data_IF_727880512124
#
_entry.id   IF_727880512124
#
_cell.length_a   1.000
_cell.length_b   1.000
_cell.length_c   1.000
_cell.angle_alpha   90.00
_cell.angle_beta   90.00
_cell.angle_gamma   90.00
#
_symmetry.space_group_name_H-M   'P 1'
#
loop_
_entity.id
_entity.type
_entity.pdbx_description
1 polymer ?
#
# COMPACT_ATOMS: atom_id res chain seq x y z
N UNK A 1 -2.69 26.22 -14.79
CA UNK A 1 -4.14 26.14 -14.37
C UNK A 1 -4.37 23.94 -14.78
N UNK A 2 -4.55 23.36 -13.50
CA UNK A 2 -4.94 22.30 -13.47
C UNK A 2 -6.02 21.82 -12.50
N UNK A 3 -7.00 22.32 -13.60
CA UNK A 3 -8.53 22.29 -13.43
C UNK A 3 -8.42 20.81 -13.18
N UNK A 4 -8.98 19.86 -12.09
CA UNK A 4 -9.37 18.22 -12.15
C UNK A 4 -10.88 18.36 -12.26
N UNK A 5 -11.02 17.28 -12.94
CA UNK A 5 -12.77 17.07 -13.61
C UNK A 5 -13.79 17.00 -12.95
N UNK A 6 -14.56 17.79 -12.89
CA UNK A 6 -15.73 17.66 -12.10
C UNK A 6 -16.58 16.70 -11.52
N UNK A 7 -16.35 15.62 -10.00
CA UNK A 7 -17.38 14.55 -10.36
C UNK A 7 -18.93 14.86 -10.54
N UNK A 8 -19.25 13.72 -10.78
CA UNK A 8 -20.59 13.33 -11.12
C UNK A 8 -21.65 13.63 -9.73
N UNK A 9 -22.94 14.32 -10.24
CA UNK A 9 -23.80 14.78 -8.65
C UNK A 9 -23.85 13.97 -7.73
N UNK A 10 -23.75 12.66 -7.32
CA UNK A 10 -23.98 11.39 -6.79
C UNK A 10 -22.58 11.46 -5.90
N UNK A 11 -21.47 11.81 -6.74
CA UNK A 11 -20.09 11.71 -5.79
C UNK A 11 -19.52 13.03 -5.13
N UNK A 12 -20.29 14.01 -5.81
CA UNK A 12 -20.03 15.31 -5.41
C UNK A 12 -21.16 15.20 -3.70
N UNK A 13 -21.94 14.68 -3.45
CA UNK A 13 -23.02 14.92 -2.41
C UNK A 13 -22.08 14.37 -1.47
N UNK A 14 -21.61 12.89 -1.44
CA UNK A 14 -20.75 11.76 -0.56
C UNK A 14 -19.52 13.22 -0.37
N UNK A 15 -18.94 13.69 -1.64
CA UNK A 15 -18.05 14.39 -0.84
C UNK A 15 -18.23 15.57 0.15
N UNK A 16 -19.17 16.34 -0.15
CA UNK A 16 -19.48 17.32 0.94
C UNK A 16 -20.49 16.56 1.98
N UNK A 17 -20.90 15.72 1.87
CA UNK A 17 -20.88 14.36 3.92
C UNK A 17 -19.83 14.22 4.29
N UNK A 18 -19.14 14.04 3.50
CA UNK A 18 -17.73 13.79 4.44
C UNK A 18 -16.78 15.15 4.76
N UNK A 19 -17.08 15.94 3.77
CA UNK A 19 -16.64 17.49 4.91
C UNK A 19 -17.44 17.87 5.44
N UNK A 20 -18.51 18.05 5.70
CA UNK A 20 -19.34 18.13 6.92
C UNK A 20 -19.09 17.14 8.12
N UNK A 21 -19.15 16.63 7.80
CA UNK A 21 -18.27 15.10 8.80
C UNK A 21 -17.06 15.76 9.68
N UNK A 22 -16.06 15.88 8.77
CA UNK A 22 -14.79 16.46 9.09
C UNK A 22 -14.99 17.48 9.78
N UNK A 23 -15.38 18.71 9.45
CA UNK A 23 -15.96 20.16 9.47
C UNK A 23 -16.59 20.04 11.46
N UNK A 24 -17.41 19.21 11.18
CA UNK A 24 -18.25 19.19 12.88
C UNK A 24 -17.52 18.19 13.69
N UNK A 25 -16.31 17.38 13.36
CA UNK A 25 -15.43 17.06 13.81
C UNK A 25 -14.42 17.93 14.45
N UNK A 26 -13.49 18.95 13.15
CA UNK A 26 -13.05 20.25 13.83
C UNK A 26 -13.50 21.04 14.90
N UNK A 27 -14.86 21.80 14.65
CA UNK A 27 -15.38 22.26 15.57
C UNK A 27 -16.27 22.07 17.09
N UNK A 28 -15.55 20.84 17.32
CA UNK A 28 -15.89 19.60 18.43
C UNK A 28 -14.68 19.59 19.38
N UNK A 29 -13.46 19.29 18.64
CA UNK A 29 -12.02 18.32 19.11
C UNK A 29 -11.06 19.22 18.84
N UNK A 30 -11.13 20.44 17.65
CA UNK A 30 -10.52 21.06 17.35
C UNK A 30 -9.52 20.73 16.04
N UNK A 31 -8.89 21.21 15.35
CA UNK A 31 -7.66 20.29 14.32
C UNK A 31 -7.04 19.26 14.26
N UNK A 32 -7.78 18.54 13.52
CA UNK A 32 -7.28 16.90 13.74
C UNK A 32 -5.71 17.08 13.07
N UNK A 33 -4.50 16.24 13.86
CA UNK A 33 -3.85 16.11 12.62
C UNK A 33 -3.45 15.55 11.42
N UNK A 34 -2.72 15.71 10.12
CA UNK A 34 -3.10 15.35 9.08
C UNK A 34 -3.12 13.77 9.08
N UNK A 35 -2.33 13.06 10.27
CA UNK A 35 -2.96 11.55 9.87
C UNK A 35 -4.22 11.15 10.09
N UNK A 36 -5.33 11.83 11.42
CA UNK A 36 -6.48 12.07 11.65
C UNK A 36 -7.50 12.00 10.66
N UNK A 37 -7.08 13.30 9.58
CA UNK A 37 -7.57 13.77 8.44
C UNK A 37 -7.29 12.86 7.58
N UNK A 38 -6.33 12.27 6.96
CA UNK A 38 -6.32 11.50 6.41
C UNK A 38 -7.23 9.90 6.12
N UNK A 39 -7.14 9.07 8.01
CA UNK A 39 -7.93 8.42 8.12
C UNK A 39 -9.41 8.34 7.90
N UNK A 40 -9.88 10.28 8.24
CA UNK A 40 -11.01 10.18 8.01
C UNK A 40 -11.47 10.36 6.84
N UNK A 41 -10.94 10.80 6.07
CA UNK A 41 -10.62 10.83 3.99
C UNK A 41 -10.87 9.75 3.65
N UNK A 42 -10.06 8.72 4.27
CA UNK A 42 -9.93 7.62 3.42
C UNK A 42 -11.01 6.28 4.05
N UNK A 43 -11.30 5.88 4.96
CA UNK A 43 -11.50 5.42 5.53
C UNK A 43 -12.97 5.48 6.53
N UNK A 44 -13.24 6.72 6.79
CA UNK A 44 -14.69 6.19 7.28
C UNK A 44 -15.96 5.80 6.87
N UNK A 45 -16.47 4.62 7.64
CA UNK A 45 -17.54 4.08 6.88
C UNK A 45 -18.23 4.72 5.75
N UNK A 46 -18.84 4.02 5.32
CA UNK A 46 -19.81 4.76 3.96
C UNK A 46 -19.36 5.78 2.95
N UNK A 47 -17.44 6.54 3.59
CA UNK A 47 -18.08 8.09 3.00
C UNK A 47 -16.38 8.08 2.75
N UNK A 48 -15.48 7.42 3.18
CA UNK A 48 -14.26 7.67 3.00
C UNK A 48 -13.91 7.04 1.41
N UNK A 49 -12.65 7.17 1.30
CA UNK A 49 -12.30 6.50 -0.47
C UNK A 49 -12.26 5.29 -0.15
N UNK A 50 -11.43 4.30 0.31
CA UNK A 50 -11.94 3.11 0.39
C UNK A 50 -12.87 2.01 0.82
N UNK A 51 -13.62 3.07 1.71
CA UNK A 51 -15.24 2.80 2.33
C UNK A 51 -15.91 3.03 1.31
N UNK A 52 -16.00 3.56 0.42
CA UNK A 52 -17.23 4.53 0.00
C UNK A 52 -17.36 3.25 -1.70
N UNK A 53 -18.76 2.98 -1.91
CA UNK A 53 -19.13 2.21 -3.11
C UNK A 53 -18.54 2.75 -4.17
N UNK A 54 -18.33 3.99 -4.51
CA UNK A 54 -17.95 4.85 -5.72
C UNK A 54 -16.38 4.27 -6.38
N UNK A 55 -15.11 4.18 -5.12
CA UNK A 55 -14.11 3.79 -5.92
C UNK A 55 -14.26 2.63 -7.01
N UNK A 56 -13.60 3.87 -8.14
CA UNK A 56 -12.96 2.75 -9.32
C UNK A 56 -11.85 2.43 -9.38
N UNK A 57 -11.15 1.04 -9.59
CA UNK A 57 -9.97 1.13 -9.73
C UNK A 57 -9.81 -0.17 -10.85
N UNK A 58 -8.71 0.31 -11.23
CA UNK A 58 -8.36 0.21 -12.83
C UNK A 58 -8.05 1.06 -13.99
N UNK A 59 -8.28 0.51 -15.47
CA UNK A 59 -8.41 1.58 -16.57
C UNK A 59 -9.30 2.46 -16.54
N UNK A 60 -10.12 2.46 -15.39
CA UNK A 60 -11.32 3.40 -15.62
C UNK A 60 -11.38 3.70 -14.09
N UNK A 61 -10.63 3.94 -13.43
CA UNK A 61 -10.01 4.27 -11.78
C UNK A 61 -9.25 5.43 -11.64
N UNK A 62 -8.82 5.52 -10.26
CA UNK A 62 -8.00 6.84 -10.23
C UNK A 62 -6.56 6.15 -10.66
N UNK A 63 -6.07 4.85 -10.30
CA UNK A 63 -4.84 4.57 -10.43
C UNK A 63 -4.68 2.83 -11.00
N UNK A 64 -4.55 2.74 -11.80
CA UNK A 64 -3.81 1.12 -11.85
C UNK A 64 -3.02 0.12 -11.34
N UNK A 65 -2.80 -0.42 -10.42
CA UNK A 65 -2.02 -1.14 -9.93
C UNK A 65 -1.21 -2.39 -10.68
N UNK A 66 -0.41 -2.96 -10.36
CA UNK A 66 0.65 -4.15 -10.63
C UNK A 66 -0.70 -5.38 -11.39
N UNK A 67 -1.00 -5.59 -10.05
CA UNK A 67 -1.85 -7.04 -10.96
C UNK A 67 -3.16 -6.33 -12.00
N UNK A 68 -3.59 -5.64 -12.02
CA UNK A 68 -4.57 -5.08 -13.12
C UNK A 68 -3.71 -5.12 -14.74
N UNK A 69 -2.04 -5.09 -14.07
CA UNK A 69 -1.45 -4.38 -15.31
C UNK A 69 -1.24 -6.00 -16.56
N UNK A 70 -0.93 -7.07 -15.26
CA UNK A 70 -0.87 -8.40 -16.01
C UNK A 70 -1.32 -9.33 -14.88
N UNK A 71 -1.50 -10.74 -15.15
CA UNK A 71 -1.68 -11.57 -14.56
C UNK A 71 -0.21 -12.49 -14.14
N UNK A 72 0.97 -11.79 -15.02
CA UNK A 72 2.27 -12.42 -14.80
C UNK A 72 2.78 -11.99 -13.18
N UNK A 73 2.22 -10.67 -12.93
CA UNK A 73 2.68 -10.48 -11.33
C UNK A 73 2.14 -11.31 -10.43
N UNK A 74 0.86 -11.15 -10.65
CA UNK A 74 0.28 -12.38 -9.59
C UNK A 74 0.63 -14.23 -9.24
N UNK A 75 1.29 -14.36 -10.97
CA UNK A 75 1.89 -15.75 -10.61
C UNK A 75 3.41 -15.58 -9.96
N UNK A 76 4.02 -14.82 -10.50
CA UNK A 76 5.56 -14.24 -9.54
C UNK A 76 5.21 -14.80 -8.16
N UNK A 77 4.05 -13.61 -7.62
CA UNK A 77 3.79 -13.83 -6.00
C UNK A 77 3.75 -15.04 -5.77
N UNK A 78 2.64 -15.73 -6.74
CA UNK A 78 2.64 -17.17 -6.20
C UNK A 78 3.25 -18.49 -6.16
N UNK A 79 4.26 -18.26 -7.34
CA UNK A 79 5.80 -19.07 -6.77
C UNK A 79 6.47 -18.86 -5.73
N UNK A 80 6.92 -17.60 -5.15
CA UNK A 80 7.18 -16.86 -3.86
C UNK A 80 6.32 -17.52 -2.61
N UNK A 81 4.95 -17.39 -2.63
CA UNK A 81 4.14 -17.52 -2.00
C UNK A 81 4.40 -19.57 -1.22
N UNK A 82 4.22 -20.30 -2.60
CA UNK A 82 4.05 -21.39 -2.67
C UNK A 82 5.47 -21.97 -2.25
N UNK A 83 6.72 -21.61 -2.59
CA UNK A 83 8.48 -22.19 -2.11
C UNK A 83 7.87 -21.99 -0.49
N UNK A 84 7.34 -21.07 0.21
CA UNK A 84 6.87 -20.92 1.89
C UNK A 84 6.03 -21.88 2.40
N UNK A 85 4.44 -21.80 1.50
CA UNK A 85 3.53 -22.96 1.68
C UNK A 85 3.44 -24.39 1.54
N UNK A 86 4.50 -24.30 0.55
CA UNK A 86 5.11 -26.29 0.64
C UNK A 86 5.71 -26.70 1.81
N UNK A 87 6.17 -25.71 2.48
CA UNK A 87 6.99 -26.10 4.06
C UNK A 87 5.96 -25.96 5.13
N UNK A 88 4.57 -26.13 4.54
CA UNK A 88 3.94 -25.35 6.15
C UNK A 88 2.92 -26.37 5.66
N UNK A 89 2.92 -27.43 6.55
CA UNK A 89 1.37 -28.15 6.17
C UNK A 89 -0.19 -27.17 6.58
N UNK A 90 -0.93 -27.71 5.30
CA UNK A 90 -2.53 -26.85 5.84
C UNK A 90 -2.19 -25.21 5.66
N UNK A 91 -0.81 -24.64 5.41
CA UNK A 91 -0.75 -23.07 5.45
C UNK A 91 -2.24 -22.19 4.69
N UNK A 92 -2.26 -20.88 4.80
CA UNK A 92 -3.25 -19.54 4.30
C UNK A 92 -2.64 -18.63 4.00
N UNK A 93 -2.78 -17.97 2.83
CA UNK A 93 -2.71 -16.99 2.13
C UNK A 93 -3.52 -16.41 2.86
N UNK A 94 -3.34 -14.96 3.59
CA UNK A 94 -4.20 -13.60 3.68
C UNK A 94 -3.46 -12.77 3.12
N UNK A 95 -4.60 -11.68 2.51
CA UNK A 95 -4.46 -11.18 1.64
C UNK A 95 -5.01 -9.64 2.13
N UNK A 96 -3.80 -8.12 2.18
CA UNK A 96 -4.50 -6.98 2.71
C UNK A 96 -5.12 -6.29 1.52
N UNK A 97 -6.22 -5.80 1.45
CA UNK A 97 -7.16 -5.28 0.49
C UNK A 97 -6.91 -5.77 -0.56
N UNK A 98 -7.49 -6.58 -0.86
CA UNK A 98 -6.98 -7.36 -2.38
C UNK A 98 -8.08 -6.51 -4.00
N UNK A 99 -8.68 -5.30 -3.33
CA UNK A 99 -8.75 -4.08 -4.45
C UNK A 99 -10.03 -4.84 -4.79
N UNK A 100 -9.89 -5.36 -6.84
CA UNK A 100 -11.14 -5.98 -6.92
C UNK A 100 -10.73 -7.43 -7.28
N UNK A 101 -10.05 -8.58 -6.66
CA UNK A 101 -10.29 -9.25 -6.28
C UNK A 101 -8.81 -10.52 -7.78
N UNK A 102 -8.72 -9.52 -8.41
CA UNK A 102 -7.91 -9.74 -9.51
C UNK A 102 -6.48 -10.70 -9.47
N UNK A 103 -5.98 -10.35 -8.29
CA UNK A 103 -4.69 -10.51 -7.53
C UNK A 103 -5.19 -11.59 -6.97
N UNK A 104 -5.84 -12.11 -6.09
CA UNK A 104 -6.49 -13.26 -5.42
C UNK A 104 -6.87 -14.17 -6.61
N UNK A 105 -7.46 -13.78 -7.72
CA UNK A 105 -8.05 -14.41 -8.59
C UNK A 105 -7.37 -15.31 -9.46
N UNK A 106 -6.01 -14.28 -10.01
CA UNK A 106 -4.65 -14.80 -10.42
C UNK A 106 -3.65 -16.31 -9.63
N UNK A 107 -3.68 -15.42 -8.38
CA UNK A 107 -2.99 -16.66 -7.80
C UNK A 107 -3.75 -18.09 -7.33
N UNK A 108 -5.10 -18.12 -6.95
CA UNK A 108 -6.13 -19.33 -6.70
C UNK A 108 -5.64 -19.95 -7.97
N UNK A 109 -5.91 -19.69 -9.22
CA UNK A 109 -5.71 -20.21 -10.51
C UNK A 109 -4.83 -20.69 -10.85
N UNK A 110 -3.24 -20.05 -10.69
CA UNK A 110 -1.91 -20.10 -10.97
C UNK A 110 -1.63 -21.32 -9.58
N UNK A 111 -2.33 -21.65 -8.20
CA UNK A 111 -1.75 -22.92 -7.67
C UNK A 111 -3.07 -23.86 -7.82
N UNK A 112 -4.10 -23.96 -8.64
CA UNK A 112 -5.08 -24.39 -8.70
C UNK A 112 -4.95 -26.34 -8.68
N UNK A 113 -3.94 -26.82 -8.91
CA UNK A 113 -3.20 -28.19 -9.06
C UNK A 113 -2.61 -28.18 -7.63
N UNK A 114 -2.46 -27.33 -6.78
CA UNK A 114 -2.02 -27.35 -5.54
C UNK A 114 -2.86 -27.22 -4.55
N UNK A 115 -4.40 -27.26 -4.81
CA UNK A 115 -5.68 -26.46 -3.84
C UNK A 115 -5.44 -27.24 -2.92
N UNK A 116 -5.29 -28.76 -2.72
CA UNK A 116 -5.31 -29.83 -1.39
C UNK A 116 -4.33 -29.50 -0.40
N UNK A 117 -3.12 -28.29 -1.02
CA UNK A 117 -2.00 -28.61 -0.14
C UNK A 117 -2.10 -27.24 1.26
N UNK A 118 -3.17 -26.42 0.64
CA UNK A 118 -3.05 -24.93 1.30
C UNK A 118 -4.42 -24.88 1.86
N UNK A 119 -4.35 -24.21 2.96
CA UNK A 119 -6.44 -24.46 3.88
C UNK A 119 -6.80 -23.82 2.98
N UNK A 120 -6.77 -22.12 3.44
CA UNK A 120 -7.57 -21.13 2.67
C UNK A 120 -6.88 -20.61 2.27
N UNK A 121 -7.68 -19.31 1.16
CA UNK A 121 -7.28 -17.74 1.07
C UNK A 121 -8.11 -16.53 1.83
N UNK A 122 -7.42 -15.89 2.83
CA UNK A 122 -7.81 -15.17 3.31
C UNK A 122 -8.03 -13.58 2.83
N UNK A 123 -9.44 -13.07 2.42
CA UNK A 123 -8.53 -11.70 2.17
C UNK A 123 -9.32 -10.46 3.35
N UNK A 124 -8.46 -9.64 3.95
CA UNK A 124 -8.93 -9.05 4.70
C UNK A 124 -9.47 -7.48 4.41
N UNK A 125 -10.93 -7.59 4.11
CA UNK A 125 -11.43 -6.06 2.97
C UNK A 125 -12.46 -5.94 4.45
N UNK A 126 -12.39 -4.55 4.02
CA UNK A 126 -13.38 -3.34 5.30
C UNK A 126 -14.60 -3.29 4.59
N UNK A 127 -14.74 -2.51 3.09
CA UNK A 127 -15.32 -2.06 2.18
C UNK A 127 -16.13 -3.51 1.51
N UNK A 128 -17.69 -2.94 2.17
CA UNK A 128 -18.63 -3.72 1.72
C UNK A 128 -19.17 -3.70 0.09
N UNK A 129 -18.49 -2.75 -0.25
CA UNK A 129 -18.62 -2.24 -1.72
C UNK A 129 -17.34 -3.56 -2.58
N UNK A 130 -16.20 -3.46 -2.07
CA UNK A 130 -15.13 -4.27 -2.37
C UNK A 130 -15.29 -5.84 -2.55
N UNK A 131 -16.09 -6.13 -1.39
CA UNK A 131 -16.11 -7.54 -1.06
C UNK A 131 -17.27 -8.02 -2.01
N UNK A 132 -18.17 -7.46 -2.65
CA UNK A 132 -19.55 -7.73 -3.69
C UNK A 132 -18.75 -7.89 -5.13
N UNK A 133 -17.60 -6.73 -5.40
CA UNK A 133 -16.83 -6.73 -6.71
C UNK A 133 -16.04 -7.91 -6.45
N UNK A 134 -14.96 -7.92 -5.28
CA UNK A 134 -14.45 -9.63 -5.61
C UNK A 134 -15.17 -11.08 -5.34
N UNK A 135 -15.87 -11.06 -4.69
CA UNK A 135 -17.13 -12.13 -5.03
C UNK A 135 -17.36 -12.25 -6.50
N UNK A 136 -17.73 -11.25 -7.21
CA UNK A 136 -18.29 -11.71 -8.42
C UNK A 136 -16.95 -11.77 -9.33
N UNK A 137 -15.74 -11.02 -9.26
CA UNK A 137 -14.32 -11.43 -9.84
C UNK A 137 -13.66 -12.82 -9.55
N UNK A 138 -14.38 -13.03 -7.93
CA UNK A 138 -13.90 -14.56 -7.59
C UNK A 138 -14.94 -15.89 -8.36
N UNK A 139 -16.27 -15.68 -8.55
CA UNK A 139 -16.89 -16.60 -9.27
C UNK A 139 -16.33 -17.23 -10.64
N UNK A 140 -15.18 -16.77 -10.94
CA UNK A 140 -15.17 -17.53 -12.12
C UNK A 140 -14.50 -18.60 -11.94
N UNK A 141 -13.95 -18.45 -10.95
CA UNK A 141 -12.74 -19.76 -10.58
C UNK A 141 -13.54 -20.91 -9.84
N UNK A 142 -12.89 -22.60 -10.56
CA UNK A 142 -13.44 -23.31 -10.15
C UNK A 142 -14.26 -23.27 -8.84
N UNK A 143 -15.25 -24.04 -8.27
CA UNK A 143 -15.95 -24.26 -6.95
C UNK A 143 -15.33 -24.80 -5.58
N UNK A 144 -14.08 -25.89 -6.20
CA UNK A 144 -13.39 -26.08 -5.16
C UNK A 144 -12.06 -24.82 -4.27
N UNK A 145 -11.80 -24.27 -5.30
CA UNK A 145 -10.56 -22.46 -5.08
C UNK A 145 -11.65 -21.72 -4.49
N UNK A 146 -13.18 -21.72 -4.96
CA UNK A 146 -13.93 -20.35 -4.74
C UNK A 146 -14.15 -20.42 -2.84
N UNK A 147 -14.18 -22.15 -2.80
CA UNK A 147 -14.55 -22.02 -1.00
C UNK A 147 -13.57 -22.12 -0.27
N UNK A 148 -12.25 -22.05 -0.94
CA UNK A 148 -11.23 -21.47 -0.44
C UNK A 148 -11.22 -20.15 0.55
N UNK A 149 -11.92 -19.37 -0.23
CA UNK A 149 -12.03 -17.80 -0.06
C UNK A 149 -12.57 -17.77 1.09
N UNK A 150 -12.09 -16.67 1.97
CA UNK A 150 -12.77 -16.70 3.19
C UNK A 150 -12.63 -14.46 3.68
N UNK A 151 -13.17 -13.83 3.48
CA UNK A 151 -13.26 -12.71 3.57
C UNK A 151 -13.26 -12.47 5.15
N UNK A 152 -12.40 -11.51 5.84
CA UNK A 152 -12.42 -10.97 7.03
C UNK A 152 -12.16 -9.84 7.33
N UNK A 153 -12.85 -9.55 8.17
CA UNK A 153 -12.99 -7.62 8.55
C UNK A 153 -11.85 -7.23 9.60
N UNK A 154 -11.49 -8.26 10.15
CA UNK A 154 -10.58 -7.48 11.13
C UNK A 154 -9.28 -9.57 11.24
N UNK A 155 -8.10 -9.02 11.53
CA UNK A 155 -6.98 -9.90 11.70
C UNK A 155 -7.76 -11.43 12.52
N UNK A 156 -6.87 -12.65 11.69
CA UNK A 156 -7.46 -13.70 12.75
C UNK A 156 -7.28 -13.62 14.36
N UNK A 157 -8.33 -14.35 14.94
CA UNK A 157 -8.03 -14.36 16.65
C UNK A 157 -7.08 -15.49 16.64
N UNK A 158 -7.25 -16.10 15.81
CA UNK A 158 -6.70 -17.45 16.11
C UNK A 158 -5.02 -17.15 15.58
N UNK A 159 -4.07 -17.74 15.63
CA UNK A 159 -2.84 -17.68 14.99
C UNK A 159 -2.79 -18.59 13.94
N UNK A 160 -2.24 -18.31 12.32
CA UNK A 160 -1.83 -19.20 11.57
C UNK A 160 -0.56 -19.21 11.16
N UNK A 161 -0.35 -20.06 10.16
CA UNK A 161 1.02 -20.59 9.39
C UNK A 161 0.51 -20.01 8.01
N UNK A 162 1.47 -19.34 7.40
CA UNK A 162 1.59 -19.18 6.13
C UNK A 162 2.04 -17.95 5.49
N UNK A 163 1.45 -17.34 4.46
CA UNK A 163 2.10 -16.00 3.86
C UNK A 163 0.79 -15.41 4.10
N UNK A 164 1.79 -13.65 4.12
CA UNK A 164 0.57 -12.39 4.14
C UNK A 164 0.97 -11.45 2.70
N UNK A 165 0.13 -11.23 2.22
CA UNK A 165 0.60 -10.78 1.02
C UNK A 165 -0.47 -8.78 1.16
N UNK A 166 0.05 -7.93 1.09
CA UNK A 166 -0.03 -6.82 1.18
C UNK A 166 0.99 -5.84 0.20
N UNK A 167 -0.29 -5.50 -0.86
CA UNK A 167 0.63 -5.17 -2.30
C UNK A 167 -0.01 -3.75 -2.27
N UNK A 168 0.13 -2.61 -1.86
CA UNK A 168 0.12 -1.21 -1.87
C UNK A 168 -1.10 -0.65 -1.17
N UNK A 169 -0.40 -1.20 0.37
CA UNK A 169 -1.14 -0.80 1.63
C UNK A 169 -0.81 -0.06 2.74
N UNK A 170 0.82 0.31 2.28
CA UNK A 170 1.18 0.59 3.50
C UNK A 170 1.27 2.29 2.82
N UNK A 171 1.77 2.80 1.65
CA UNK A 171 1.28 3.96 1.15
C UNK A 171 0.37 4.67 1.30
N UNK A 172 -0.67 3.95 1.63
CA UNK A 172 -2.46 4.35 1.65
C UNK A 172 -2.56 4.41 3.37
N UNK A 173 -1.49 3.88 4.25
CA UNK A 173 -1.94 4.31 5.54
C UNK A 173 -1.72 5.74 6.66
N UNK A 174 -2.82 6.19 7.27
CA UNK A 174 -2.28 7.31 7.42
C UNK A 174 -0.62 7.95 8.11
N UNK A 175 -0.49 8.80 7.54
CA UNK A 175 0.91 9.52 7.68
C UNK A 175 0.82 10.75 8.46
N UNK A 176 1.60 10.83 9.64
CA UNK A 176 2.01 12.57 10.29
C UNK A 176 2.51 13.22 8.81
N UNK A 177 2.10 14.24 8.82
CA UNK A 177 2.92 15.39 8.30
C UNK A 177 4.06 16.32 9.02
N UNK A 178 5.26 16.35 8.92
CA UNK A 178 5.89 17.32 9.66
C UNK A 178 6.64 18.39 8.36
N UNK A 179 6.89 19.72 9.35
CA UNK A 179 7.61 20.98 8.40
C UNK A 179 8.30 21.42 9.03
N UNK A 180 10.13 21.02 8.78
CA UNK A 180 11.34 21.84 9.01
C UNK A 180 11.77 22.95 8.52
N UNK A 181 11.70 23.92 9.40
CA UNK A 181 12.38 25.41 9.07
C UNK A 181 13.43 25.70 10.17
N UNK A 182 13.90 26.25 9.57
CA UNK A 182 15.34 27.08 10.51
C UNK A 182 15.29 26.94 11.62
N UNK A 183 14.44 28.09 12.31
CA UNK A 183 14.18 28.03 13.66
C UNK A 183 12.79 27.07 14.35
N UNK A 184 12.56 26.16 14.01
CA UNK A 184 11.06 25.50 14.57
C UNK A 184 10.73 24.71 13.19
N UNK A 185 10.58 23.38 14.44
CA UNK A 185 10.19 22.01 13.71
C UNK A 185 8.81 22.12 14.15
N UNK A 186 7.99 21.88 13.18
CA UNK A 186 6.66 21.64 12.89
C UNK A 186 5.81 20.53 12.91
N UNK A 187 4.68 19.77 13.29
CA UNK A 187 3.50 19.23 12.31
C UNK A 187 2.21 19.56 12.11
N UNK A 188 1.97 19.13 11.13
CA UNK A 188 0.74 19.49 10.27
C UNK A 188 -0.36 19.50 11.05
N UNK A 189 -1.47 20.19 10.58
CA UNK A 189 -3.15 19.67 10.99
C UNK A 189 -3.66 20.41 10.11
N UNK A 190 -4.92 20.05 10.37
CA UNK A 190 -5.71 20.19 9.18
C UNK A 190 -6.77 20.99 9.95
N UNK A 191 -7.03 22.06 9.19
CA UNK A 191 -7.91 23.18 9.79
C UNK A 191 -9.06 23.36 8.92
N UNK A 192 -9.91 24.13 9.15
CA UNK A 192 -11.56 24.63 8.36
C UNK A 192 -11.58 26.06 8.18
N UNK A 193 -11.84 27.06 6.97
CA UNK A 193 -11.73 28.23 6.56
C UNK A 193 -12.93 28.57 6.11
N UNK A 194 -13.83 28.74 7.21
CA UNK A 194 -15.44 29.11 6.82
C UNK A 194 -15.78 30.60 5.72
N UNK A 195 -14.79 31.35 5.62
CA UNK A 195 -14.67 32.62 4.60
C UNK A 195 -14.51 31.81 3.24
N UNK A 196 -13.49 30.48 2.66
CA UNK A 196 -13.28 30.14 1.39
C UNK A 196 -13.95 28.81 1.29
N UNK A 197 -14.58 28.10 2.37
CA UNK A 197 -14.89 27.14 3.02
C UNK A 197 -14.42 25.69 1.79
N UNK A 198 -13.13 25.86 2.70
CA UNK A 198 -12.29 24.49 2.64
C UNK A 198 -11.28 24.15 3.94
N UNK A 199 -10.74 23.22 3.47
CA UNK A 199 -9.40 22.54 3.97
C UNK A 199 -8.44 23.20 4.05
N UNK A 200 -7.53 23.66 5.28
CA UNK A 200 -5.97 24.36 5.02
C UNK A 200 -5.41 23.68 6.01
N UNK A 201 -3.80 23.78 5.96
CA UNK A 201 -2.81 22.93 6.31
C UNK A 201 -2.95 24.22 7.84
N UNK A 202 -2.59 23.84 8.43
CA UNK A 202 -2.10 24.01 10.07
C UNK A 202 -1.18 24.16 10.67
N UNK A 203 0.24 24.35 11.06
CA UNK A 203 1.30 23.99 11.84
C UNK A 203 1.22 24.87 12.98
N UNK A 204 2.00 23.41 14.04
CA UNK A 204 1.85 23.33 15.19
C UNK A 204 2.95 22.65 15.50
N UNK A 205 3.96 23.70 17.19
CA UNK A 205 4.92 23.15 17.49
C UNK A 205 4.78 21.54 17.58
N UNK A 206 5.72 20.40 17.09
CA UNK A 206 5.66 18.74 17.80
C UNK A 206 5.38 18.62 18.92
N UNK A 207 4.26 17.84 19.36
CA UNK A 207 4.47 18.09 20.63
C UNK A 207 4.21 16.37 21.20
N UNK A 208 4.21 15.04 20.21
CA UNK A 208 4.20 13.81 20.50
C UNK A 208 5.99 13.54 20.32
N UNK A 209 6.71 12.48 21.31
CA UNK A 209 7.81 12.77 21.58
C UNK A 209 8.44 11.88 20.62
N UNK A 210 7.63 10.75 20.13
CA UNK A 210 8.08 9.97 19.16
C UNK A 210 8.51 10.77 17.56
N UNK A 211 7.49 11.51 17.42
CA UNK A 211 7.70 12.53 15.85
C UNK A 211 8.66 13.34 16.30
N UNK A 212 8.33 13.71 17.46
CA UNK A 212 10.01 14.88 17.45
C UNK A 212 11.26 14.34 17.78
N UNK A 213 11.67 13.01 18.68
CA UNK A 213 12.92 12.48 17.79
C UNK A 213 12.97 12.27 16.47
N UNK A 214 11.98 11.62 15.90
CA UNK A 214 12.16 11.19 14.00
C UNK A 214 12.29 13.16 13.24
N UNK A 215 11.96 14.11 13.91
CA UNK A 215 12.31 15.21 13.28
C UNK A 215 13.56 16.07 13.58
N UNK A 216 13.73 15.16 14.60
CA UNK A 216 15.70 15.89 14.95
C UNK A 216 16.61 15.09 14.39
N UNK A 217 16.36 13.76 13.85
CA UNK A 217 16.83 12.82 13.59
C UNK A 217 17.12 12.86 11.95
N UNK A 218 15.95 13.86 10.95
CA UNK A 218 15.58 14.11 10.18
C UNK A 218 16.70 15.44 9.91
N UNK A 219 16.58 16.66 10.72
CA UNK A 219 17.17 17.43 10.59
C UNK A 219 18.57 17.44 10.75
N UNK A 220 19.29 16.56 11.48
CA UNK A 220 20.44 16.06 11.84
C UNK A 220 21.01 15.88 9.96
N UNK A 221 20.12 14.74 9.77
CA UNK A 221 20.70 14.59 7.98
C UNK A 221 20.44 15.61 6.77
N UNK A 222 19.19 16.15 6.93
CA UNK A 222 19.32 17.19 5.87
C UNK A 222 19.91 18.71 5.90
N UNK A 223 20.91 18.93 7.21
CA UNK A 223 21.25 20.02 7.69
C UNK A 223 20.55 21.08 8.16
N UNK A 224 20.69 22.71 7.31
CA UNK A 224 19.43 23.20 7.37
C UNK A 224 18.59 23.68 6.55
N UNK A 225 17.07 23.58 7.03
CA UNK A 225 16.39 23.30 5.99
C UNK A 225 16.20 24.39 5.13
N UNK A 226 15.50 24.79 3.94
CA UNK A 226 15.31 25.24 2.96
C UNK A 226 14.40 26.80 3.47
N UNK A 227 14.39 28.11 3.34
CA UNK A 227 13.43 28.91 3.82
C UNK A 227 12.22 28.65 3.31
N UNK A 228 12.16 27.70 2.31
CA UNK A 228 10.58 27.51 2.10
C UNK A 228 10.15 26.42 2.96
N UNK A 229 11.22 25.66 3.94
CA UNK A 229 10.71 24.46 5.13
C UNK A 229 10.97 23.32 3.94
N UNK A 230 11.35 22.19 4.92
CA UNK A 230 11.51 20.71 4.44
C UNK A 230 10.27 20.34 5.10
N UNK A 231 9.44 19.65 4.13
CA UNK A 231 8.45 18.32 3.89
C UNK A 231 8.48 16.92 4.47
N UNK A 232 7.89 16.29 5.15
CA UNK A 232 8.45 14.59 5.43
C UNK A 232 7.18 14.36 5.65
N UNK A 233 6.34 13.02 5.60
CA UNK A 233 5.46 11.93 5.61
C UNK A 233 6.33 10.83 6.97
N UNK A 234 5.61 10.83 7.92
CA UNK A 234 6.29 9.82 9.16
C UNK A 234 4.83 9.13 9.44
N UNK A 235 5.04 7.63 9.10
CA UNK A 235 4.00 6.93 9.27
C UNK A 235 4.34 6.04 10.56
N UNK A 236 3.63 6.78 11.45
CA UNK A 236 3.74 6.06 13.09
C UNK A 236 2.67 4.75 12.87
N UNK A 237 2.45 4.15 12.46
CA UNK A 237 1.27 3.09 12.12
C UNK A 237 2.30 2.01 11.44
N UNK A 238 3.12 1.68 11.05
CA UNK A 238 3.77 0.67 10.52
C UNK A 238 4.07 0.18 11.54
N UNK A 239 4.86 0.16 13.09
CA UNK A 239 5.07 -0.55 13.99
C UNK A 239 3.85 -1.30 14.28
N UNK A 240 2.96 -0.49 15.00
CA UNK A 240 1.86 -1.02 15.58
C UNK A 240 1.50 -2.24 14.55
N UNK A 241 1.37 -2.47 13.35
CA UNK A 241 0.81 -3.07 12.61
C UNK A 241 1.42 -3.87 12.57
N UNK A 242 2.53 -4.37 12.28
CA UNK A 242 3.29 -5.45 12.34
C UNK A 242 3.37 -5.99 13.36
N UNK A 243 3.46 -5.37 14.52
CA UNK A 243 2.94 -5.91 15.83
C UNK A 243 1.88 -6.55 16.21
N UNK A 244 0.83 -6.02 15.20
CA UNK A 244 -0.42 -7.17 15.21
C UNK A 244 -0.17 -8.24 14.14
N UNK A 245 0.59 -7.67 12.71
CA UNK A 245 1.06 -9.43 12.43
C UNK A 245 1.89 -10.24 13.18
N UNK A 246 2.81 -10.04 13.77
CA UNK A 246 3.40 -10.85 14.77
C UNK A 246 2.67 -11.71 15.66
N UNK A 247 1.22 -11.46 16.34
CA UNK A 247 0.67 -11.88 17.22
C UNK A 247 -0.44 -13.02 16.41
N UNK A 248 -0.74 -12.61 14.93
CA UNK A 248 -1.41 -13.54 14.32
C UNK A 248 -0.56 -14.56 13.28
N UNK A 249 0.74 -14.76 13.24
CA UNK A 249 1.50 -15.28 12.33
C UNK A 249 2.51 -16.13 12.94
N UNK A 250 2.56 -17.21 13.18
CA UNK A 250 3.62 -17.89 13.70
C UNK A 250 4.42 -18.60 13.21
N UNK A 251 4.04 -19.48 11.58
CA UNK A 251 5.11 -19.26 11.23
C UNK A 251 4.72 -18.97 9.39
N UNK A 252 6.13 -18.54 8.57
CA UNK A 252 6.32 -18.01 7.54
C UNK A 252 6.46 -16.85 7.40
N UNK A 253 6.01 -15.93 6.14
CA UNK A 253 6.35 -14.63 5.41
C UNK A 253 5.37 -13.93 5.68
N UNK A 254 5.75 -12.80 5.27
CA UNK A 254 5.12 -11.29 5.30
C UNK A 254 5.33 -10.37 3.56
N UNK A 255 5.30 -10.62 2.59
CA UNK A 255 5.28 -9.79 1.61
C UNK A 255 4.63 -8.85 1.38
N UNK A 256 5.35 -7.71 1.55
CA UNK A 256 5.20 -6.14 1.18
C UNK A 256 5.47 -5.83 0.32
N UNK A 257 4.83 -4.84 -0.75
CA UNK A 257 4.97 -4.59 -1.56
C UNK A 257 4.37 -2.72 -2.45
N UNK A 258 5.09 -2.24 -2.44
CA UNK A 258 4.84 -0.62 -2.28
C UNK A 258 6.02 0.28 -2.92
N UNK A 259 5.64 1.18 -3.08
CA UNK A 259 6.46 2.25 -3.81
C UNK A 259 6.88 3.18 -2.62
N UNK A 260 8.38 3.43 -2.58
CA UNK A 260 9.52 3.51 -1.63
C UNK A 260 10.72 3.94 -1.76
N UNK A 261 11.22 3.98 -0.93
CA UNK A 261 13.09 4.38 -0.45
C UNK A 261 13.39 3.26 0.89
N UNK A 262 14.54 3.07 0.81
CA UNK A 262 15.33 3.50 2.14
C UNK A 262 15.43 4.80 2.39
N UNK A 263 15.62 4.99 3.93
CA UNK A 263 15.77 6.42 4.27
C UNK A 263 16.54 7.60 4.09
N UNK A 264 17.48 6.69 3.65
CA UNK A 264 18.51 7.75 3.14
C UNK A 264 18.43 8.59 1.51
N UNK A 265 17.76 8.04 1.24
CA UNK A 265 17.03 8.32 -0.34
C UNK A 265 15.54 9.33 -0.09
N UNK A 266 14.66 8.90 0.84
CA UNK A 266 13.65 9.69 0.92
C UNK A 266 13.66 11.11 1.98
N UNK A 267 15.57 10.74 2.64
CA UNK A 267 15.35 12.06 3.05
C UNK A 267 16.33 13.22 2.72
N UNK A 268 16.52 12.93 1.32
CA UNK A 268 17.72 13.80 0.30
C UNK A 268 16.64 15.44 0.61
N UNK A 269 17.68 15.99 0.44
CA UNK A 269 17.44 17.65 0.65
C UNK A 269 16.56 18.22 -0.47
N UNK A 270 17.12 17.40 -1.84
CA UNK A 270 16.20 17.76 -2.73
C UNK A 270 14.69 17.28 -2.81
N UNK A 271 14.12 16.39 -1.58
CA UNK A 271 13.00 16.16 -1.77
C UNK A 271 11.91 16.74 -0.89
N UNK A 272 12.61 18.01 -0.77
CA UNK A 272 12.28 19.26 0.23
C UNK A 272 10.37 19.32 0.03
N UNK A 273 9.65 18.65 -0.52
CA UNK A 273 8.38 19.11 -0.98
C UNK A 273 7.86 17.68 -0.02
N UNK A 274 8.50 16.42 0.58
CA UNK A 274 8.32 15.12 0.96
C UNK A 274 7.46 14.42 -0.49
N UNK A 275 6.54 13.47 -0.50
CA UNK A 275 6.45 12.91 -1.16
C UNK A 275 4.47 12.02 -1.03
N UNK A 276 3.77 12.72 -0.27
CA UNK A 276 2.29 13.12 0.01
C UNK A 276 1.72 13.61 -1.82
N UNK A 277 1.19 12.55 -2.62
CA UNK A 277 0.35 12.49 -3.51
C UNK A 277 -1.09 12.32 -3.34
N UNK A 278 -1.57 12.56 -4.33
CA UNK A 278 -3.48 12.95 -4.46
C UNK A 278 -3.68 12.08 -5.60
N UNK A 279 -4.62 11.18 -5.93
CA UNK A 279 -4.70 10.86 -7.73
C UNK A 279 -6.30 11.19 -7.77
N UNK A 280 -6.67 11.86 -8.90
CA UNK A 280 -8.22 11.73 -8.87
C UNK A 280 -8.01 11.58 -10.39
N UNK A 281 -9.11 10.40 -10.85
CA UNK A 281 -9.46 9.95 -12.32
C UNK A 281 -7.98 9.94 -13.17
N UNK A 282 -6.92 9.45 -12.96
CA UNK A 282 -5.71 9.14 -13.59
C UNK A 282 -4.89 11.05 -13.82
N UNK A 283 -5.18 11.61 -12.70
CA UNK A 283 -4.32 12.44 -12.13
C UNK A 283 -3.88 13.00 -10.82
N UNK A 284 -2.53 12.88 -11.02
CA UNK A 284 -1.77 13.01 -9.44
C UNK A 284 -1.64 14.90 -9.33
N UNK A 285 -2.19 14.85 -8.03
CA UNK A 285 -1.25 16.36 -7.72
C UNK A 285 -1.12 16.12 -5.96
N UNK A 286 -0.85 17.81 -5.26
CA UNK A 286 -0.48 17.39 -4.42
C UNK A 286 -1.61 17.60 -3.14
N UNK A 287 -2.41 17.92 -3.09
CA UNK A 287 -3.55 19.15 -2.56
C UNK A 287 -4.70 17.90 -1.80
N UNK A 288 -4.22 17.27 -0.81
CA UNK A 288 -5.46 16.17 -0.14
C UNK A 288 -6.59 16.91 0.51
N UNK A 289 -6.93 18.28 0.55
CA UNK A 289 -8.33 18.84 0.55
C UNK A 289 -9.02 19.06 -0.42
N UNK A 290 -8.83 18.57 -1.64
CA UNK A 290 -9.83 18.58 -3.14
C UNK A 290 -10.60 17.11 -2.53
N UNK A 291 -12.21 17.32 -2.77
CA UNK A 291 -12.86 16.38 -3.15
C UNK A 291 -13.27 15.75 -2.26
N UNK A 292 -12.85 15.56 -0.90
CA UNK A 292 -12.52 14.36 -0.03
C UNK A 292 -13.48 13.02 0.14
N UNK A 293 -13.32 12.10 0.50
CA UNK A 293 -13.69 10.98 -0.28
C UNK A 293 -13.46 10.47 -1.51
N UNK A 294 -13.59 11.38 -2.08
CA UNK A 294 -13.48 10.76 -3.87
C UNK A 294 -11.79 10.75 -4.58
N UNK A 295 -10.86 11.22 -3.68
CA UNK A 295 -9.63 11.11 -4.72
C UNK A 295 -8.69 10.08 -3.48
N UNK A 296 -7.68 9.44 -3.94
CA UNK A 296 -6.28 8.79 -3.01
C UNK A 296 -5.65 9.55 -2.65
N UNK A 297 -5.02 9.66 -1.10
CA UNK A 297 -4.21 10.34 -0.30
C UNK A 297 -2.93 9.16 -0.13
N UNK A 298 -1.82 9.00 -0.81
CA UNK A 298 -1.14 8.42 -0.23
C UNK A 298 0.47 8.92 0.16
N UNK A 299 1.71 8.24 0.94
CA UNK A 299 2.83 9.18 0.31
C UNK A 299 3.57 7.31 0.63
N UNK A 300 4.73 7.84 -0.24
CA UNK A 300 6.10 6.79 0.05
C UNK A 300 6.43 5.95 1.48
N UNK A 301 6.18 4.53 0.89
CA UNK A 301 7.06 4.29 2.32
C UNK A 301 8.41 4.45 2.28
N UNK A 302 8.90 4.52 3.74
CA UNK A 302 10.08 4.45 4.36
C UNK A 302 10.38 2.74 4.59
N UNK A 303 10.93 2.44 4.04
CA UNK A 303 11.50 0.81 3.99
C UNK A 303 12.57 0.69 4.65
N UNK A 304 13.47 1.25 4.82
CA UNK A 304 14.06 1.62 6.79
C UNK A 304 13.32 1.43 8.04
N UNK A 305 12.60 1.99 8.23
CA UNK A 305 11.29 2.22 9.41
C UNK A 305 9.69 0.65 9.17
N UNK A 306 9.83 0.50 7.89
CA UNK A 306 9.61 -1.38 7.99
C UNK A 306 10.38 -1.94 8.50
N UNK A 307 11.66 -2.26 8.13
CA UNK A 307 12.95 -3.05 8.40
C UNK A 307 13.21 -2.85 9.77
N UNK A 308 13.38 -1.71 10.87
CA UNK A 308 13.44 -1.25 12.01
C UNK A 308 12.34 -1.94 12.70
N UNK A 309 11.02 -1.55 12.19
CA UNK A 309 9.58 -1.97 13.19
C UNK A 309 9.59 -3.32 12.62
N UNK A 310 9.84 -4.04 11.81
CA UNK A 310 9.96 -5.17 11.59
C UNK A 310 10.53 -6.33 12.99
N UNK A 311 11.63 -5.39 12.63
CA UNK A 311 13.05 -6.14 14.06
C UNK A 311 12.01 -5.86 15.31
N UNK A 312 11.39 -5.00 15.35
CA UNK A 312 10.72 -4.60 16.79
C UNK A 312 9.75 -5.59 17.30
N UNK A 313 9.00 -6.12 15.91
CA UNK A 313 7.73 -6.98 16.30
C UNK A 313 8.20 -8.49 15.96
N UNK A 314 9.55 -9.21 16.30
CA UNK A 314 10.03 -10.57 16.03
C UNK A 314 10.31 -10.84 14.16
N UNK A 315 10.25 -9.89 13.17
CA UNK A 315 9.85 -10.41 12.22
C UNK A 315 11.72 -10.79 11.92
N UNK A 316 12.41 -11.09 11.00
CA UNK A 316 13.72 -11.18 10.15
C UNK A 316 13.14 -11.12 8.53
N UNK A 317 13.74 -9.47 8.61
CA UNK A 317 13.98 -9.08 7.14
C UNK A 317 14.72 -9.78 6.10
N UNK A 318 14.53 -10.78 5.75
CA UNK A 318 14.54 -11.62 4.63
C UNK A 318 15.14 -11.25 3.09
N UNK A 319 14.98 -10.69 2.69
CA UNK A 319 14.64 -9.94 1.33
C UNK A 319 14.53 -8.15 1.28
N UNK A 320 15.25 -7.91 0.52
CA UNK A 320 14.77 -6.62 -0.28
C UNK A 320 14.83 -6.38 -1.40
N UNK A 321 14.33 -6.15 -2.42
CA UNK A 321 14.77 -5.42 -3.66
C UNK A 321 13.69 -4.76 -4.30
N UNK A 322 14.11 -4.21 -5.78
CA UNK A 322 12.67 -4.24 -6.73
C UNK A 322 11.92 -4.85 -7.34
N UNK A 323 10.60 -4.15 -7.82
CA UNK A 323 9.63 -4.86 -8.04
C UNK A 323 10.22 -5.56 -9.31
N UNK A 324 11.44 -4.87 -10.21
CA UNK A 324 11.51 -5.85 -11.33
C UNK A 324 12.37 -7.00 -11.35
N UNK A 325 13.96 -6.84 -10.27
CA UNK A 325 14.40 -7.97 -9.89
C UNK A 325 13.93 -9.19 -8.76
N UNK A 326 12.63 -8.48 -8.24
CA UNK A 326 11.43 -9.84 -7.64
C UNK A 326 10.95 -11.07 -8.73
N UNK A 327 10.60 -9.94 -9.63
CA UNK A 327 9.43 -10.78 -10.83
C UNK A 327 10.24 -11.38 -11.64
N UNK A 328 11.65 -10.79 -11.71
CA UNK A 328 12.92 -11.70 -12.88
C UNK A 328 13.48 -12.79 -11.85
N UNK A 329 13.21 -12.58 -10.61
CA UNK A 329 13.82 -14.24 -9.48
C UNK A 329 12.47 -14.81 -9.61
N UNK A 330 11.40 -14.71 -9.48
CA UNK A 330 10.17 -15.48 -9.40
C UNK A 330 9.81 -16.32 -10.57
N UNK A 331 10.13 -16.04 -11.86
CA UNK A 331 9.82 -16.99 -12.98
C UNK A 331 9.09 -15.85 -13.93
N UNK A 332 9.13 -14.81 -14.11
CA UNK A 332 8.93 -13.93 -15.16
C UNK A 332 8.71 -14.24 -16.27
N UNK A 333 9.82 -14.66 -16.46
CA UNK A 333 10.30 -15.01 -18.46
C UNK A 333 9.97 -16.60 -18.66
N UNK A 334 10.37 -17.61 -17.70
CA UNK A 334 9.49 -18.72 -17.64
C UNK A 334 8.25 -19.04 -17.99
N UNK A 335 7.67 -17.81 -17.80
CA UNK A 335 5.96 -18.04 -17.68
C UNK A 335 5.40 -17.49 -19.40
N UNK A 336 6.68 -16.47 -19.91
CA UNK A 336 6.36 -15.80 -21.06
C UNK A 336 6.65 -16.96 -22.22
N UNK A 337 7.15 -17.86 -21.69
CA UNK A 337 8.39 -19.07 -23.02
C UNK A 337 6.94 -20.41 -23.45
N UNK A 338 6.06 -20.50 -22.52
CA UNK A 338 5.04 -20.94 -22.75
C UNK A 338 4.03 -20.53 -23.62
N UNK A 339 3.62 -19.18 -24.09
CA UNK A 339 2.30 -18.78 -24.37
C UNK A 339 2.06 -18.38 -25.67
N UNK A 340 1.42 -19.08 -26.58
CA UNK A 340 1.32 -18.67 -27.79
C UNK A 340 1.79 -18.19 -29.33
N UNK A 341 1.53 -19.00 -30.68
CA UNK A 341 1.67 -18.44 -31.32
C UNK A 341 1.19 -16.90 -32.38
N UNK A 342 0.41 -16.34 -31.08
CA UNK A 342 -0.26 -15.19 -31.72
C UNK A 342 0.59 -13.81 -31.51
N UNK A 343 1.23 -13.56 -32.66
CA UNK A 343 2.20 -12.21 -32.43
C UNK A 343 1.39 -10.76 -31.48
N UNK A 344 -0.43 -10.85 -31.98
CA UNK A 344 -1.08 -9.66 -30.85
C UNK A 344 -0.59 -9.70 -29.65
N UNK A 345 -0.88 -11.08 -29.07
CA UNK A 345 -0.93 -11.38 -27.81
C UNK A 345 0.35 -11.25 -27.13
N UNK A 346 1.83 -11.88 -28.00
CA UNK A 346 3.28 -11.97 -27.64
C UNK A 346 3.41 -10.44 -27.54
N UNK A 347 3.00 -9.01 -28.30
CA UNK A 347 3.51 -7.54 -28.26
C UNK A 347 2.34 -7.30 -26.75
N UNK A 348 1.46 -7.53 -26.87
CA UNK A 348 0.42 -7.38 -25.41
C UNK A 348 1.36 -7.61 -24.06
N UNK A 349 1.42 -8.50 -24.29
CA UNK A 349 2.42 -9.47 -23.30
C UNK A 349 3.92 -8.74 -22.81
N UNK A 350 4.67 -8.23 -23.76
CA UNK A 350 5.82 -7.39 -23.82
C UNK A 350 5.80 -6.35 -23.44
N UNK A 351 4.81 -5.26 -24.13
CA UNK A 351 3.84 -3.87 -23.45
C UNK A 351 3.45 -4.42 -21.89
N UNK A 352 3.27 -5.60 -21.18
CA UNK A 352 2.87 -5.42 -19.47
C UNK A 352 4.20 -5.71 -18.90
N UNK A 353 5.16 -6.54 -19.47
CA UNK A 353 6.06 -6.73 -19.10
C UNK A 353 6.85 -5.18 -18.92
N UNK A 354 7.17 -4.39 -19.59
CA UNK A 354 7.71 -3.12 -19.83
C UNK A 354 7.14 -2.14 -18.61
N UNK A 355 5.87 -2.66 -18.69
CA UNK A 355 5.53 -1.70 -17.45
C UNK A 355 5.45 -2.03 -16.43
N UNK A 356 5.77 -3.53 -15.75
CA UNK A 356 5.97 -4.53 -14.66
C UNK A 356 7.28 -4.05 -13.86
N UNK A 357 8.42 -4.16 -15.27
CA UNK A 357 9.74 -3.92 -15.07
C UNK A 357 10.98 -3.20 -15.52
N UNK A 358 10.52 -1.94 -16.19
CA UNK A 358 11.34 -1.19 -16.46
C UNK A 358 11.68 -0.03 -14.98
N UNK A 359 12.83 0.69 -15.62
CA UNK A 359 13.27 1.71 -14.43
C UNK A 359 12.00 3.35 -14.17
N UNK A 360 11.65 3.41 -15.58
CA UNK A 360 10.94 4.45 -15.42
C UNK A 360 9.04 4.55 -15.63
N UNK A 361 8.78 3.20 -15.06
CA UNK A 361 7.70 2.49 -15.10
C UNK A 361 7.72 1.94 -12.98
N UNK A 362 7.22 0.84 -13.19
CA UNK A 362 7.27 0.56 -12.07
C UNK A 362 8.40 -0.17 -11.25
N UNK A 363 8.92 -0.76 -12.31
CA UNK A 363 10.17 -1.87 -12.05
C UNK A 363 11.41 -1.51 -11.05
N UNK A 364 11.39 0.08 -10.84
CA UNK A 364 12.28 0.20 -10.01
C UNK A 364 12.07 1.53 -8.62
N UNK A 365 10.59 1.80 -8.77
CA UNK A 365 10.54 2.69 -8.09
C UNK A 365 9.27 1.75 -7.32
N UNK A 366 8.73 0.67 -7.50
CA UNK A 366 8.16 0.12 -6.44
C UNK A 366 9.03 -1.06 -5.77
N UNK A 367 9.15 -1.35 -4.48
CA UNK A 367 9.82 -2.38 -3.93
C UNK A 367 9.46 -3.52 -3.31
N UNK A 368 9.90 -4.49 -3.31
CA UNK A 368 9.65 -5.97 -2.50
C UNK A 368 10.28 -6.18 -1.20
N UNK A 369 9.54 -6.17 -0.34
CA UNK A 369 10.33 -6.86 1.16
C UNK A 369 9.67 -7.78 1.63
N UNK A 370 10.40 -8.90 2.15
CA UNK A 370 9.88 -10.42 2.28
C UNK A 370 9.99 -10.33 4.11
N UNK A 371 9.77 -10.50 5.07
CA UNK A 371 9.32 -10.70 6.27
C UNK A 371 9.15 -11.82 6.89
N UNK A 372 10.42 -12.64 7.57
CA UNK A 372 9.92 -14.31 7.75
C UNK A 372 9.68 -14.34 9.09
N UNK A 373 9.09 -15.52 9.65
CA UNK A 373 8.73 -15.91 11.23
C UNK A 373 8.88 -17.07 11.48
N UNK A 374 9.85 -17.72 11.87
CA UNK A 374 9.95 -19.20 12.09
C UNK A 374 10.28 -20.14 10.95
N UNK A 375 10.90 -19.27 9.68
CA UNK A 375 11.27 -19.67 8.21
C UNK A 375 12.59 -19.31 8.16
N UNK A 376 13.41 -19.99 7.26
CA UNK A 376 15.05 -19.57 7.86
C UNK A 376 15.46 -19.86 6.72
N UNK A 377 14.91 -20.02 5.35
CA UNK A 377 15.04 -20.71 4.14
C UNK A 377 15.20 -19.28 3.34
N UNK A 378 16.29 -19.08 2.04
CA UNK A 378 16.52 -17.99 1.38
C UNK A 378 15.49 -17.96 0.23
N UNK A 379 15.26 -17.07 0.45
CA UNK A 379 13.12 -16.87 -0.05
C UNK A 379 14.07 -16.61 -2.24
N UNK A 380 13.22 -16.90 -3.11
CA UNK A 380 13.55 -16.99 -4.69
C UNK A 380 13.67 -15.76 -4.78
N UNK A 381 13.04 -15.03 -4.70
CA UNK A 381 12.65 -13.29 -5.12
C UNK A 381 13.69 -12.29 -4.82
N UNK A 382 14.29 -12.80 -4.03
CA UNK A 382 15.24 -12.29 -4.03
C UNK A 382 17.01 -12.47 -3.59
N UNK A 383 16.79 -13.98 -4.67
CA UNK A 383 18.52 -14.23 -5.40
C UNK A 383 19.01 -13.36 -5.96
N UNK A 384 18.55 -12.84 -6.92
CA UNK A 384 19.37 -11.92 -7.94
C UNK A 384 19.83 -11.11 -7.54
N UNK A 385 19.35 -10.05 -7.13
CA UNK A 385 19.69 -9.03 -6.46
C UNK A 385 19.14 -8.65 -4.82
N UNK A 386 19.58 -8.45 -4.03
CA UNK A 386 19.15 -8.21 -2.85
C UNK A 386 19.96 -6.87 -2.10
N UNK A 387 19.20 -5.85 -1.92
CA UNK A 387 19.27 -4.88 -1.56
C UNK A 387 18.92 -4.19 0.12
N UNK A 388 19.26 -5.28 0.93
CA UNK A 388 18.64 -5.02 2.32
C UNK A 388 19.89 -4.23 3.02
N UNK A 389 21.18 -4.45 2.29
CA UNK A 389 22.31 -3.71 2.80
C UNK A 389 22.37 -2.05 2.76
N UNK A 390 21.48 -1.40 2.29
CA UNK A 390 20.76 -0.01 1.53
C UNK A 390 20.14 0.23 3.22
N UNK A 391 19.30 -1.05 3.93
CA UNK A 391 18.13 -0.48 4.83
C UNK A 391 18.50 0.73 6.06
#
# INVERSE_FOLDING_TARGET
MNKLPTPEPDALALSREITDYIRRRIQRHGNPTFANFMQMALYTPELGYYANGLTKIGAGGDFTTAPEISPLFSQCLANQAWQVLSHIDQGAILEFGAGRGTMAKDILWYLADRADQFSHYYILEVSAALKAQQAETLSELPEALRQKVVWLEQLPKQAFNGVILANEVLDAMPVERIRLEPEQQLQAYVGWDDAQQQFGWVYQPITDTRLQKIANRLQQVIGEPNPRGYHAEINLNIQPWLASLDSVLNQGMVLLIDYGYPRRELWQSTRYMGTLRCHYQQRAHNNPFWYPGLQDITAHVDFTTVAESAYAAHFKVAGYTTQAHFLMSTGLLESTLEQSQDVVAQLQLSQQIKRLTLPDEMGESFKMMALTKNFDQPLMGFQQRDLRHLL
#
